data_IF_908902881596
#
_entry.id   IF_908902881596
#
_cell.length_a   1.000
_cell.length_b   1.000
_cell.length_c   1.000
_cell.angle_alpha   90.00
_cell.angle_beta   90.00
_cell.angle_gamma   90.00
#
_symmetry.space_group_name_H-M   'P 1'
#
loop_
_entity.id
_entity.type
_entity.pdbx_description
1 polymer ?
#
# COMPACT_ATOMS: atom_id res chain seq x y z
N UNK A 1 -7.26 -3.38 -43.36
CA UNK A 1 -7.37 -4.93 -42.66
C UNK A 1 -7.83 -4.77 -41.91
N UNK A 2 -8.01 -6.33 -41.89
CA UNK A 2 -8.95 -7.22 -41.22
C UNK A 2 -10.03 -6.29 -39.92
N UNK A 3 -10.95 -6.84 -40.52
CA UNK A 3 -12.22 -6.82 -40.71
C UNK A 3 -13.53 -6.46 -40.66
N UNK A 4 -14.64 -6.63 -41.30
CA UNK A 4 -15.92 -6.20 -41.11
C UNK A 4 -16.50 -7.46 -41.08
N UNK A 5 -17.21 -7.21 -39.80
CA UNK A 5 -18.49 -8.46 -39.82
C UNK A 5 -19.49 -7.45 -39.85
N UNK A 6 -20.46 -7.33 -41.31
CA UNK A 6 -21.62 -7.55 -41.19
C UNK A 6 -22.65 -8.54 -40.59
N UNK A 7 -23.40 -8.35 -39.54
CA UNK A 7 -24.08 -9.32 -38.97
C UNK A 7 -25.16 -8.34 -38.77
N UNK A 8 -26.06 -7.97 -40.05
CA UNK A 8 -27.28 -7.58 -40.38
C UNK A 8 -28.05 -8.99 -39.59
N UNK A 9 -28.85 -8.27 -38.31
CA UNK A 9 -30.08 -9.57 -37.54
C UNK A 9 -31.24 -8.37 -37.61
N UNK A 10 -31.69 -7.96 -38.51
CA UNK A 10 -33.67 -7.96 -38.44
C UNK A 10 -34.04 -9.21 -37.66
N UNK A 11 -34.52 -8.96 -36.60
CA UNK A 11 -35.41 -10.00 -35.78
C UNK A 11 -36.18 -9.23 -35.20
N UNK A 12 -37.85 -9.23 -35.92
CA UNK A 12 -38.91 -8.99 -34.89
C UNK A 12 -39.45 -9.77 -33.57
N UNK A 13 -39.95 -8.80 -33.32
CA UNK A 13 -40.96 -9.36 -31.77
C UNK A 13 -40.59 -9.92 -30.83
N UNK A 14 -40.23 -9.59 -29.66
CA UNK A 14 -39.90 -10.11 -27.94
C UNK A 14 -38.97 -11.39 -28.22
N UNK A 15 -38.14 -10.45 -27.05
CA UNK A 15 -37.66 -11.57 -26.42
C UNK A 15 -36.50 -10.62 -25.40
N UNK A 16 -36.78 -10.90 -23.68
CA UNK A 16 -35.66 -10.93 -23.10
C UNK A 16 -34.03 -10.05 -23.12
N UNK A 17 -33.89 -8.62 -22.83
CA UNK A 17 -33.05 -8.26 -22.56
C UNK A 17 -31.91 -8.54 -21.98
N UNK A 18 -30.59 -9.09 -23.06
CA UNK A 18 -29.24 -9.63 -22.11
C UNK A 18 -28.74 -8.72 -21.28
N UNK A 19 -28.98 -8.51 -20.16
CA UNK A 19 -28.38 -7.71 -19.22
C UNK A 19 -27.10 -8.23 -19.54
N UNK A 20 -25.99 -7.37 -19.61
CA UNK A 20 -24.58 -7.75 -19.06
C UNK A 20 -24.57 -7.96 -17.60
N UNK A 21 -24.11 -8.98 -17.22
CA UNK A 21 -23.92 -8.99 -15.93
C UNK A 21 -22.85 -7.84 -15.31
N UNK A 22 -23.63 -6.45 -14.65
CA UNK A 22 -23.19 -5.70 -13.96
C UNK A 22 -22.10 -6.35 -12.76
N UNK A 23 -21.12 -7.17 -12.76
CA UNK A 23 -20.53 -7.40 -11.47
C UNK A 23 -20.13 -6.71 -11.04
N UNK A 24 -20.84 -5.66 -10.33
CA UNK A 24 -20.53 -4.82 -9.18
C UNK A 24 -19.19 -4.96 -8.60
N UNK A 25 -18.43 -4.58 -8.26
CA UNK A 25 -16.97 -4.65 -7.57
C UNK A 25 -17.50 -5.47 -6.27
N UNK A 26 -17.46 -6.48 -5.86
CA UNK A 26 -17.19 -6.92 -4.47
C UNK A 26 -16.88 -6.20 -3.43
N UNK A 27 -17.42 -5.65 -2.56
CA UNK A 27 -16.89 -4.71 -1.18
C UNK A 27 -15.76 -5.40 -0.67
N UNK A 28 -14.59 -4.09 -0.77
CA UNK A 28 -13.18 -4.65 -0.63
C UNK A 28 -12.85 -5.33 1.10
N UNK A 29 -12.41 -6.02 1.62
CA UNK A 29 -12.46 -6.29 2.81
C UNK A 29 -11.54 -5.37 3.80
N UNK A 30 -12.15 -5.49 4.73
CA UNK A 30 -11.23 -4.23 5.89
C UNK A 30 -9.47 -4.94 6.00
N UNK A 31 -9.10 -6.08 5.54
CA UNK A 31 -7.48 -6.01 5.51
C UNK A 31 -7.23 -5.69 4.57
N UNK A 32 -7.67 -5.81 3.10
CA UNK A 32 -7.06 -5.40 1.78
C UNK A 32 -7.09 -3.53 2.09
N UNK A 33 -8.04 -2.70 2.83
CA UNK A 33 -7.46 -1.73 2.65
C UNK A 33 -7.05 -1.39 3.42
N UNK A 34 -6.74 -2.11 4.80
CA UNK A 34 -5.52 -1.74 5.62
C UNK A 34 -4.20 -2.17 4.84
N UNK A 35 -4.06 -3.10 4.25
CA UNK A 35 -2.69 -3.28 3.43
C UNK A 35 -2.42 -2.16 2.04
N UNK A 36 -3.88 -1.93 1.56
CA UNK A 36 -3.53 -0.66 0.61
C UNK A 36 -3.01 0.50 1.32
N UNK A 37 -3.74 1.04 2.73
CA UNK A 37 -3.48 2.48 3.55
C UNK A 37 -1.60 1.78 3.40
N UNK A 38 -1.08 1.19 3.85
CA UNK A 38 -0.32 0.98 4.66
C UNK A 38 1.13 1.05 3.39
N UNK A 39 0.58 0.09 2.22
CA UNK A 39 1.59 0.36 1.04
C UNK A 39 1.42 1.88 0.72
N UNK A 40 0.73 2.80 0.72
CA UNK A 40 0.40 4.09 0.11
C UNK A 40 1.47 4.75 1.05
N UNK A 41 1.20 4.41 2.02
CA UNK A 41 1.92 5.32 3.51
C UNK A 41 2.96 5.23 3.28
N UNK A 42 3.66 3.97 2.84
CA UNK A 42 5.24 3.41 2.60
C UNK A 42 5.87 4.06 1.51
N UNK A 43 4.99 4.38 0.36
CA UNK A 43 5.47 4.68 -0.64
C UNK A 43 6.02 6.46 -0.63
N UNK A 44 4.97 7.07 0.74
CA UNK A 44 5.33 9.02 0.63
C UNK A 44 6.23 8.56 1.92
N UNK A 45 6.47 7.61 2.55
CA UNK A 45 7.52 7.53 3.72
C UNK A 45 7.22 7.41 4.83
N UNK A 46 5.99 7.75 5.00
CA UNK A 46 5.14 7.81 6.26
C UNK A 46 4.91 6.45 6.99
N UNK A 47 5.99 6.04 7.29
CA UNK A 47 6.30 4.89 8.45
C UNK A 47 5.69 4.58 9.48
N UNK A 48 4.95 5.59 10.35
CA UNK A 48 4.32 5.51 11.26
C UNK A 48 2.82 4.79 10.95
N UNK A 49 2.06 5.75 9.61
CA UNK A 49 0.88 5.54 9.04
C UNK A 49 1.01 4.12 8.53
N UNK A 50 1.94 4.18 7.85
CA UNK A 50 2.31 2.42 7.08
C UNK A 50 1.94 1.20 8.34
N UNK A 51 2.84 1.79 9.34
CA UNK A 51 2.88 0.31 11.07
C UNK A 51 1.58 0.29 11.17
N UNK A 52 1.16 1.33 11.64
CA UNK A 52 -0.43 1.60 12.13
C UNK A 52 -1.54 0.55 11.43
N UNK A 53 -1.55 0.72 9.76
CA UNK A 53 -2.53 -0.24 9.07
C UNK A 53 -1.86 -1.36 9.05
N UNK A 54 -0.31 -1.80 8.95
CA UNK A 54 -0.15 -3.35 8.42
C UNK A 54 -0.66 -3.89 9.75
N UNK A 55 -0.79 -2.87 11.42
CA UNK A 55 -1.10 -3.90 12.02
C UNK A 55 -2.31 -4.18 12.53
N UNK A 56 -3.32 -3.41 11.77
CA UNK A 56 -4.60 -3.49 11.94
C UNK A 56 -5.42 -4.64 10.58
N UNK A 57 -4.62 -4.85 9.81
CA UNK A 57 -4.11 -5.83 8.45
C UNK A 57 -4.15 -7.35 9.41
N UNK A 58 -3.00 -7.23 10.11
CA UNK A 58 -2.77 -8.55 10.85
C UNK A 58 -3.70 -8.49 11.91
N UNK A 59 -4.54 -7.81 12.80
CA UNK A 59 -5.90 -8.03 13.70
C UNK A 59 -6.70 -8.37 13.02
N UNK A 60 -7.25 -8.35 11.48
CA UNK A 60 -7.95 -8.63 10.94
C UNK A 60 -8.01 -10.50 10.03
N UNK A 61 -6.31 -10.82 10.00
CA UNK A 61 -5.79 -11.52 9.67
C UNK A 61 -4.95 -12.07 10.32
N UNK A 62 -4.82 -12.65 11.45
CA UNK A 62 -3.85 -13.42 12.76
C UNK A 62 -3.17 -14.35 11.31
N UNK A 63 -1.63 -14.70 11.93
CA UNK A 63 -0.96 -15.56 11.07
C UNK A 63 -0.98 -14.78 9.69
N UNK A 64 -1.30 -14.00 9.00
CA UNK A 64 -0.85 -13.26 7.97
C UNK A 64 0.75 -13.17 7.25
N UNK A 65 1.42 -13.66 6.77
CA UNK A 65 2.55 -13.40 6.21
C UNK A 65 3.19 -12.28 5.58
N UNK A 66 1.96 -11.44 5.26
CA UNK A 66 1.98 -10.77 3.67
C UNK A 66 2.32 -9.58 5.17
N UNK A 67 0.68 -9.53 6.40
CA UNK A 67 1.22 -8.55 6.79
C UNK A 67 2.12 -8.42 8.04
N UNK A 68 2.69 -9.80 8.58
CA UNK A 68 3.37 -9.39 9.22
C UNK A 68 5.49 -9.18 8.65
N UNK A 69 5.59 -9.58 7.67
CA UNK A 69 6.69 -9.50 6.73
C UNK A 69 6.37 -7.41 6.37
N UNK A 70 5.04 -7.17 5.97
CA UNK A 70 4.96 -5.99 6.00
C UNK A 70 5.40 -5.04 7.15
N UNK A 71 4.88 -5.60 8.62
CA UNK A 71 5.38 -4.60 9.79
C UNK A 71 7.09 -4.79 9.63
N UNK A 72 7.57 -5.78 9.57
CA UNK A 72 9.11 -5.90 9.75
C UNK A 72 9.94 -5.32 9.13
N UNK A 73 9.59 -4.79 7.33
CA UNK A 73 10.17 -4.06 6.98
C UNK A 73 10.22 -2.76 7.23
N UNK A 74 8.63 -2.26 7.67
CA UNK A 74 8.25 -0.95 8.49
C UNK A 74 9.11 -0.58 9.25
N UNK A 75 9.23 -1.21 10.19
CA UNK A 75 10.23 -1.30 11.58
C UNK A 75 11.49 -0.84 11.04
N UNK A 76 12.23 -1.83 10.37
CA UNK A 76 13.43 -2.07 9.92
C UNK A 76 13.48 -0.22 9.33
N UNK A 77 12.88 0.18 8.68
CA UNK A 77 12.76 1.77 8.09
C UNK A 77 12.88 2.15 9.32
N UNK A 78 11.84 2.94 9.78
CA UNK A 78 11.56 3.45 11.46
C UNK A 78 13.44 3.25 12.32
N UNK A 79 13.42 2.40 12.24
CA UNK A 79 14.93 2.42 13.05
C UNK A 79 15.83 2.84 12.45
N UNK A 80 16.04 2.46 11.33
CA UNK A 80 17.17 2.96 10.49
C UNK A 80 17.07 4.36 10.46
N UNK A 81 16.15 5.48 10.54
CA UNK A 81 15.88 6.54 10.11
C UNK A 81 16.45 7.33 11.74
N UNK A 82 15.85 6.45 12.62
CA UNK A 82 16.11 6.58 14.11
C UNK A 82 17.65 6.88 14.53
N UNK A 83 18.85 5.63 13.90
CA UNK A 83 20.10 5.97 14.26
C UNK A 83 20.24 6.65 12.81
N UNK A 84 20.00 7.08 11.55
CA UNK A 84 20.87 8.18 10.81
C UNK A 84 20.84 9.53 11.80
N UNK A 85 19.17 9.52 11.99
CA UNK A 85 19.30 11.24 12.87
C UNK A 85 20.10 11.27 14.30
N UNK A 86 20.35 10.05 14.94
CA UNK A 86 21.50 9.81 16.37
C UNK A 86 22.69 10.10 15.39
N UNK A 87 23.10 9.52 14.71
CA UNK A 87 24.74 9.93 13.98
C UNK A 87 24.89 11.24 13.63
N UNK A 88 23.63 11.94 12.67
CA UNK A 88 24.21 13.29 12.15
C UNK A 88 24.18 14.24 13.72
N UNK A 89 23.51 13.95 14.53
CA UNK A 89 23.44 14.47 16.08
C UNK A 89 24.96 14.24 16.68
N UNK A 90 25.61 13.20 16.48
CA UNK A 90 27.05 12.83 17.03
C UNK A 90 28.17 13.89 16.28
N UNK A 91 27.83 13.84 15.24
CA UNK A 91 28.60 14.34 14.06
C UNK A 91 28.88 15.45 14.06
N UNK A 92 28.08 16.21 14.76
CA UNK A 92 27.14 17.78 14.71
C UNK A 92 28.18 18.43 16.30
N UNK A 93 27.72 17.15 17.38
CA UNK A 93 28.86 17.41 18.83
C UNK A 93 30.21 17.54 18.51
N UNK A 94 30.38 16.27 17.68
CA UNK A 94 32.62 16.27 17.47
C UNK A 94 32.64 17.41 16.91
N UNK A 95 32.33 17.88 16.02
CA UNK A 95 32.34 19.27 15.11
C UNK A 95 32.62 20.44 16.01
N UNK A 96 31.87 20.76 16.88
CA UNK A 96 31.80 21.74 17.92
C UNK A 96 32.57 21.47 19.10
N UNK A 97 32.92 20.23 19.45
CA UNK A 97 33.96 20.47 20.39
C UNK A 97 34.96 20.64 20.14
N UNK A 98 35.26 19.97 18.91
CA UNK A 98 37.13 20.19 17.81
C UNK A 98 37.00 21.97 17.75
N UNK A 99 36.09 22.74 17.18
CA UNK A 99 35.87 24.17 17.62
C UNK A 99 36.41 24.63 18.60
N UNK A 100 35.64 24.16 19.86
CA UNK A 100 35.77 24.67 21.15
C UNK A 100 37.24 24.37 22.03
N UNK A 101 37.99 23.50 20.85
CA UNK A 101 39.25 23.15 21.53
C UNK A 101 40.46 23.59 20.98
N UNK A 102 40.00 24.60 20.01
CA UNK A 102 41.20 25.36 19.29
C UNK A 102 40.77 26.70 19.67
#
# INVERSE_FOLDING_TARGET
MWGSILGLATVLLGNAAWAEPTESPEPESDYTEFMNIGYAATNTFDYQTALINFRRALEERPDDEYAERAIANIEFYIERNRLQAIQNQVDALQARLQIAAE
#
